data_IF_558724736117
#
_entry.id   IF_558724736117
#
_cell.length_a   1.000
_cell.length_b   1.000
_cell.length_c   1.000
_cell.angle_alpha   90.00
_cell.angle_beta   90.00
_cell.angle_gamma   90.00
#
_symmetry.space_group_name_H-M   'P 1'
#
loop_
_entity.id
_entity.type
_entity.pdbx_description
1 polymer ?
#
# COMPACT_ATOMS: atom_id res chain seq x y z
N UNK A 1 -5.06 -17.94 -16.56
CA UNK A 1 -4.80 -16.67 -15.90
C UNK A 1 -4.96 -16.63 -14.48
N UNK A 2 -3.56 -16.15 -13.55
CA UNK A 2 -3.91 -16.40 -11.92
C UNK A 2 -4.65 -14.71 -11.79
N UNK A 3 -5.60 -14.88 -10.92
CA UNK A 3 -6.25 -13.52 -10.37
C UNK A 3 -5.30 -12.98 -9.25
N UNK A 4 -4.79 -13.92 -8.30
CA UNK A 4 -4.55 -13.69 -7.02
C UNK A 4 -3.26 -14.36 -6.80
N UNK A 5 -2.80 -15.06 -7.18
CA UNK A 5 -1.21 -16.18 -6.90
C UNK A 5 -0.05 -15.42 -7.74
N UNK A 6 1.02 -15.27 -7.31
CA UNK A 6 1.87 -15.68 -8.37
C UNK A 6 2.13 -16.97 -8.84
N UNK A 7 3.37 -17.25 -9.74
CA UNK A 7 3.66 -18.70 -10.25
C UNK A 7 4.00 -19.74 -8.80
N UNK A 8 4.38 -19.31 -7.66
CA UNK A 8 4.25 -20.30 -6.53
C UNK A 8 3.55 -20.49 -5.63
N UNK A 9 1.97 -20.05 -6.37
CA UNK A 9 0.88 -20.30 -5.66
C UNK A 9 0.52 -19.01 -4.44
N UNK A 10 1.59 -17.98 -4.06
CA UNK A 10 1.37 -17.38 -3.05
C UNK A 10 1.32 -16.32 -3.33
N UNK A 11 -0.30 -15.62 -2.78
CA UNK A 11 -0.53 -14.33 -2.37
C UNK A 11 0.74 -13.29 -1.87
N UNK A 12 1.39 -12.96 -3.29
CA UNK A 12 2.87 -11.91 -2.64
C UNK A 12 2.43 -10.70 -2.09
N UNK A 13 1.18 -10.50 -2.08
CA UNK A 13 0.91 -8.97 -1.06
C UNK A 13 0.84 -9.94 0.38
N UNK A 14 1.09 -10.89 0.74
CA UNK A 14 0.84 -11.22 2.21
C UNK A 14 2.11 -11.31 2.63
N UNK A 15 3.04 -11.55 1.80
CA UNK A 15 4.96 -12.18 1.64
C UNK A 15 5.80 -10.96 1.93
N UNK A 16 5.60 -9.42 2.14
CA UNK A 16 6.72 -8.67 2.42
C UNK A 16 7.00 -8.47 3.57
N UNK A 17 6.70 -9.21 4.71
CA UNK A 17 7.44 -9.05 5.86
C UNK A 17 9.33 -9.42 5.51
N UNK A 18 9.07 -10.63 5.08
CA UNK A 18 10.46 -11.80 4.79
C UNK A 18 10.18 -11.96 3.54
N UNK A 19 10.50 -11.27 2.33
CA UNK A 19 10.31 -12.07 0.81
C UNK A 19 11.59 -12.92 0.57
N UNK A 20 11.48 -13.89 -0.05
CA UNK A 20 12.56 -15.19 -0.43
C UNK A 20 12.73 -15.02 -1.83
N UNK A 21 13.91 -14.36 -1.89
CA UNK A 21 14.62 -14.11 -3.54
C UNK A 21 14.34 -15.29 -4.39
N UNK A 22 14.23 -16.26 -4.14
CA UNK A 22 13.76 -17.31 -4.83
C UNK A 22 12.06 -17.85 -5.00
N UNK A 23 11.35 -17.37 -4.12
CA UNK A 23 10.25 -17.87 -3.93
C UNK A 23 9.31 -16.94 -4.61
N UNK A 24 10.19 -15.45 -4.27
CA UNK A 24 8.59 -14.02 -4.42
C UNK A 24 9.83 -12.86 -4.96
N UNK A 25 10.84 -13.35 -5.58
CA UNK A 25 11.75 -12.68 -6.47
C UNK A 25 11.71 -11.06 -6.73
N UNK A 26 10.67 -10.91 -7.50
CA UNK A 26 9.55 -9.42 -7.57
C UNK A 26 9.70 -8.44 -6.01
N UNK A 27 9.01 -8.77 -5.31
CA UNK A 27 8.71 -8.21 -3.93
C UNK A 27 10.30 -8.16 -3.34
N UNK A 28 10.89 -9.33 -3.58
CA UNK A 28 12.19 -9.33 -2.78
C UNK A 28 13.27 -7.96 -3.49
N UNK A 29 13.36 -7.62 -4.70
CA UNK A 29 14.17 -7.11 -5.30
C UNK A 29 13.30 -5.22 -5.08
N UNK A 30 12.01 -5.20 -4.85
CA UNK A 30 11.38 -4.38 -5.22
C UNK A 30 11.86 -3.53 -4.15
N UNK A 31 11.99 -5.04 -2.68
CA UNK A 31 12.13 -3.94 -1.31
C UNK A 31 13.41 -3.58 -0.75
N UNK A 32 14.55 -4.44 -2.12
CA UNK A 32 15.83 -3.81 -1.99
C UNK A 32 15.89 -2.47 -2.72
N UNK A 33 14.90 -1.56 -3.43
CA UNK A 33 15.17 -1.09 -4.31
C UNK A 33 14.54 -0.02 -3.04
N UNK A 34 13.17 -0.10 -2.55
CA UNK A 34 12.85 0.46 -2.02
C UNK A 34 14.17 0.82 -0.58
N UNK A 35 14.64 0.13 -0.15
CA UNK A 35 15.73 -0.13 1.21
C UNK A 35 16.82 1.25 0.42
N UNK A 36 16.99 1.35 -0.74
CA UNK A 36 17.94 1.76 -1.46
C UNK A 36 17.58 3.29 -1.65
N UNK A 37 16.59 3.47 -2.03
CA UNK A 37 16.04 4.68 -2.00
C UNK A 37 16.06 5.71 -0.66
N UNK A 38 15.08 4.78 0.34
CA UNK A 38 14.96 5.50 1.94
C UNK A 38 16.31 5.89 2.60
N UNK A 39 17.52 4.43 1.90
CA UNK A 39 18.80 5.59 2.36
C UNK A 39 19.68 6.60 1.95
N UNK A 40 18.95 6.65 0.75
CA UNK A 40 19.41 8.28 -0.22
C UNK A 40 18.06 9.12 0.46
N UNK A 41 17.12 9.15 0.99
CA UNK A 41 15.79 10.15 1.31
C UNK A 41 15.31 10.61 0.25
N UNK A 42 15.17 9.75 -0.66
CA UNK A 42 14.60 9.97 -2.45
C UNK A 42 12.99 9.24 -1.73
N UNK A 43 12.94 8.45 -0.95
CA UNK A 43 11.51 7.34 -0.80
C UNK A 43 10.41 8.53 -0.09
N UNK A 44 9.66 9.09 -1.11
CA UNK A 44 8.52 10.30 -0.44
C UNK A 44 7.31 9.70 -0.15
N UNK A 45 6.96 8.79 -1.19
CA UNK A 45 5.70 7.79 -1.20
C UNK A 45 6.01 6.40 -1.52
N UNK A 46 4.81 5.18 -1.36
CA UNK A 46 4.74 4.06 -1.46
C UNK A 46 3.48 4.05 -1.95
N UNK A 47 3.30 3.43 -2.97
CA UNK A 47 1.92 3.12 -3.23
C UNK A 47 1.79 1.45 -4.25
N UNK A 48 0.58 0.68 -3.62
CA UNK A 48 0.62 -0.73 -3.91
C UNK A 48 -0.79 -0.19 -4.64
N UNK A 49 -1.01 -0.45 -6.28
CA UNK A 49 -2.24 -0.40 -6.92
C UNK A 49 -2.82 -1.81 -6.97
N UNK A 50 -4.18 -1.47 -6.73
CA UNK A 50 -4.98 -3.09 -6.42
C UNK A 50 -6.40 -2.43 -7.51
N UNK A 51 -6.69 -3.69 -7.95
CA UNK A 51 -8.62 -3.72 -8.56
C UNK A 51 -9.60 -4.14 -7.41
N UNK A 52 -10.44 -3.98 -7.45
CA UNK A 52 -11.40 -4.04 -6.43
C UNK A 52 -12.72 -4.24 -6.81
N UNK A 53 -13.38 -5.81 -6.46
CA UNK A 53 -14.24 -6.07 -7.14
C UNK A 53 -15.56 -5.38 -6.62
N UNK A 54 -15.84 -5.52 -5.65
CA UNK A 54 -17.25 -4.70 -4.30
C UNK A 54 -17.38 -3.11 -4.64
N UNK A 55 -16.21 -2.12 -4.18
CA UNK A 55 -16.56 -1.08 -4.07
C UNK A 55 -16.32 -0.36 -5.35
N UNK A 56 -17.13 0.41 -5.36
CA UNK A 56 -16.99 1.58 -6.27
C UNK A 56 -16.25 2.40 -6.19
N UNK A 57 -15.98 3.77 -7.29
CA UNK A 57 -14.84 4.67 -7.04
C UNK A 57 -13.45 4.35 -7.01
N UNK A 58 -12.51 4.95 -7.08
CA UNK A 58 -10.78 4.30 -6.46
C UNK A 58 -11.17 4.95 -4.71
N UNK A 59 -10.03 4.66 -4.37
CA UNK A 59 -9.94 4.93 -2.50
C UNK A 59 -8.36 4.16 -2.02
N UNK A 60 -8.27 4.50 -1.02
CA UNK A 60 -6.58 4.28 -0.47
C UNK A 60 -6.73 3.61 0.56
N UNK A 61 -6.51 2.64 0.94
CA UNK A 61 -6.07 2.16 2.73
C UNK A 61 -4.65 2.63 2.55
N UNK A 62 -4.43 3.32 3.83
CA UNK A 62 -3.18 3.72 4.76
C UNK A 62 -3.22 3.03 6.05
N UNK A 63 -1.79 3.49 7.06
CA UNK A 63 -1.19 2.71 7.96
C UNK A 63 -1.30 3.82 8.86
N UNK A 64 -2.27 3.63 9.86
CA UNK A 64 -2.89 5.09 10.67
C UNK A 64 -1.63 5.32 12.07
N UNK A 65 -1.12 6.39 11.84
CA UNK A 65 -0.27 6.67 13.39
C UNK A 65 -1.27 7.24 14.32
N UNK A 66 -1.49 6.48 15.09
CA UNK A 66 -2.22 6.86 16.58
C UNK A 66 -1.59 8.06 17.30
N UNK A 67 -0.09 8.06 16.98
CA UNK A 67 0.94 8.87 17.85
C UNK A 67 2.10 9.48 17.78
N UNK A 68 2.68 10.36 17.95
CA UNK A 68 3.99 11.00 17.90
C UNK A 68 3.61 11.87 16.73
N UNK A 69 4.23 13.02 16.01
CA UNK A 69 4.81 13.97 15.35
C UNK A 69 3.55 13.86 13.98
N UNK A 70 3.73 12.73 13.48
CA UNK A 70 3.16 11.77 12.17
C UNK A 70 1.95 11.49 12.25
N UNK A 71 1.39 11.55 13.23
CA UNK A 71 -0.22 11.91 13.47
C UNK A 71 -0.97 12.71 12.48
N UNK A 72 -2.08 11.35 11.23
CA UNK A 72 -2.76 11.82 10.65
C UNK A 72 -1.78 12.45 9.70
N UNK A 73 -0.53 12.37 9.21
CA UNK A 73 -0.51 12.51 8.26
C UNK A 73 -0.14 11.51 6.76
N UNK A 74 -0.77 10.06 7.40
CA UNK A 74 -1.54 9.40 6.40
C UNK A 74 -2.80 9.45 5.42
N UNK A 75 -3.22 10.87 5.93
CA UNK A 75 -4.40 11.33 5.23
C UNK A 75 -4.68 12.29 4.70
N UNK A 76 -3.43 13.18 4.56
CA UNK A 76 -3.13 14.48 3.37
C UNK A 76 -3.19 14.10 2.24
N UNK A 77 -2.31 12.92 1.85
CA UNK A 77 -2.38 12.72 0.32
C UNK A 77 -3.79 12.23 -0.27
N UNK A 78 -4.27 11.26 0.56
CA UNK A 78 -5.81 11.05 0.17
C UNK A 78 -6.84 12.14 0.00
N UNK A 79 -7.06 13.21 1.03
CA UNK A 79 -7.01 14.55 0.72
C UNK A 79 -7.06 15.26 -0.14
N UNK A 80 -6.06 15.25 -0.58
CA UNK A 80 -5.19 16.39 -1.75
C UNK A 80 -6.16 14.95 -2.97
N UNK A 81 -5.99 14.22 -3.59
CA UNK A 81 -6.26 13.29 -3.96
C UNK A 81 -7.82 13.16 -4.32
N UNK A 82 -9.14 13.88 -3.70
CA UNK A 82 -10.11 13.94 -3.49
C UNK A 82 -10.40 15.35 -3.83
N UNK A 83 -9.64 15.94 -3.76
CA UNK A 83 -10.07 17.79 -3.66
C UNK A 83 -9.15 17.58 -5.83
N UNK A 84 -8.36 16.81 -6.18
CA UNK A 84 -8.32 16.88 -7.58
C UNK A 84 -9.04 15.60 -8.25
N UNK A 85 -9.69 14.76 -7.57
CA UNK A 85 -9.97 13.54 -8.95
C UNK A 85 -11.60 13.55 -8.09
N UNK A 86 -12.18 13.91 -9.20
CA UNK A 86 -13.95 13.66 -8.75
C UNK A 86 -14.29 12.37 -8.67
N UNK A 87 -13.68 11.27 -9.48
CA UNK A 87 -13.52 9.37 -8.66
C UNK A 87 -12.95 9.56 -7.81
N UNK A 88 -12.65 10.03 -6.95
CA UNK A 88 -11.45 9.38 -5.55
C UNK A 88 -12.59 9.75 -4.35
N UNK A 89 -13.17 8.45 -3.34
CA UNK A 89 -13.77 8.14 -2.16
C UNK A 89 -12.90 8.85 -1.25
N UNK A 90 -12.86 9.50 -0.79
CA UNK A 90 -12.52 9.80 0.51
C UNK A 90 -12.76 8.86 1.72
N UNK A 91 -14.40 9.06 2.15
CA UNK A 91 -15.27 7.92 2.73
C UNK A 91 -15.09 6.63 2.10
N UNK A 92 -14.42 6.19 1.07
CA UNK A 92 -13.73 5.18 0.92
C UNK A 92 -12.90 4.49 0.87
N UNK A 93 -11.84 5.12 1.93
CA UNK A 93 -10.59 5.17 2.32
C UNK A 93 -10.70 4.04 3.73
N UNK A 94 -9.17 3.97 4.00
CA UNK A 94 -9.38 3.68 5.39
C UNK A 94 -7.86 3.04 5.87
N UNK A 95 -7.52 3.85 7.44
CA UNK A 95 -5.96 3.52 7.78
C UNK A 95 -6.11 2.53 8.61
N UNK A 96 -7.07 1.67 9.31
CA UNK A 96 -7.63 0.77 10.13
C UNK A 96 -6.28 -0.24 9.56
N UNK A 97 -5.31 -0.80 10.43
CA UNK A 97 -4.40 -2.21 9.92
C UNK A 97 -5.26 -3.03 10.62
N UNK A 98 -5.36 -4.31 10.14
CA UNK A 98 -6.23 -5.73 10.41
C UNK A 98 -4.78 -6.33 10.69
N UNK A 99 -4.66 -7.43 11.22
CA UNK A 99 -3.82 -8.15 11.94
C UNK A 99 -3.60 -9.03 10.88
N UNK A 100 -4.75 -9.18 9.61
CA UNK A 100 -4.22 -10.21 8.40
C UNK A 100 -3.82 -9.30 7.63
N UNK A 101 -3.38 -8.10 7.57
CA UNK A 101 -2.85 -7.38 6.66
C UNK A 101 -1.43 -6.82 6.69
N UNK A 102 -0.48 -7.55 7.97
CA UNK A 102 0.57 -7.00 8.63
C UNK A 102 1.66 -7.17 7.94
N UNK A 103 1.53 -7.89 6.76
CA UNK A 103 2.73 -8.71 5.85
C UNK A 103 2.02 -7.61 4.73
N UNK A 104 1.48 -6.74 4.24
CA UNK A 104 1.19 -6.35 3.18
C UNK A 104 2.08 -5.27 2.73
N UNK A 105 2.06 -4.84 1.32
CA UNK A 105 3.12 -4.04 0.89
C UNK A 105 3.16 -2.70 1.60
N UNK A 106 1.67 -1.81 2.00
CA UNK A 106 1.45 -0.17 2.59
C UNK A 106 2.10 -0.85 3.91
N UNK A 107 1.62 -1.61 4.91
CA UNK A 107 1.92 -1.96 6.20
C UNK A 107 3.60 -1.80 6.40
N UNK A 108 4.19 -2.92 5.80
CA UNK A 108 5.54 -3.27 5.79
C UNK A 108 6.45 -1.73 5.23
N UNK A 109 6.20 -1.45 4.10
CA UNK A 109 6.92 -0.12 3.83
C UNK A 109 6.55 0.75 4.78
N UNK A 110 5.68 0.77 5.01
CA UNK A 110 5.50 2.01 6.65
C UNK A 110 6.24 1.80 7.79
N UNK A 111 5.91 0.72 8.05
CA UNK A 111 7.03 0.53 9.81
C UNK A 111 7.81 0.14 9.24
N UNK A 112 8.73 -0.53 8.53
CA UNK A 112 10.33 -0.75 7.93
C UNK A 112 10.82 0.32 7.61
N UNK A 113 10.40 1.62 6.83
CA UNK A 113 11.21 2.68 6.25
C UNK A 113 10.41 3.77 6.84
N UNK A 114 9.85 3.30 8.02
CA UNK A 114 8.96 4.69 8.64
C UNK A 114 8.43 5.99 7.63
N UNK A 115 7.86 5.19 6.70
CA UNK A 115 6.68 5.91 5.48
C UNK A 115 5.40 6.28 5.98
N UNK A 116 4.71 7.33 6.70
CA UNK A 116 3.61 7.60 6.86
C UNK A 116 2.66 7.46 5.32
N UNK A 117 3.67 8.24 4.33
CA UNK A 117 3.15 8.29 2.95
C UNK A 117 2.78 6.97 2.25
N UNK A 118 2.32 5.87 2.83
CA UNK A 118 2.80 4.34 2.55
C UNK A 118 0.94 3.69 2.23
N UNK A 119 0.60 3.58 0.71
CA UNK A 119 -0.54 3.12 0.61
C UNK A 119 -1.22 1.97 0.07
N UNK A 120 -2.58 1.74 -0.18
CA UNK A 120 -2.73 0.66 -0.92
C UNK A 120 -3.39 1.19 -1.87
N UNK A 121 -3.62 1.50 -3.47
CA UNK A 121 -4.72 2.14 -3.61
C UNK A 121 -5.44 1.24 -4.74
N UNK A 122 -6.72 1.21 -4.37
CA UNK A 122 -7.94 0.30 -4.94
C UNK A 122 -8.73 1.23 -6.12
N UNK A 123 -9.22 0.70 -7.10
CA UNK A 123 -9.75 0.97 -8.01
C UNK A 123 -10.95 0.09 -8.68
N UNK A 124 -12.08 0.31 -8.88
CA UNK A 124 -13.17 -0.39 -9.17
C UNK A 124 -12.87 -1.02 -10.33
N UNK A 125 -13.34 -2.53 -10.19
CA UNK A 125 -13.60 -3.05 -11.60
C UNK A 125 -15.06 -2.70 -12.38
N UNK A 126 -15.70 -2.35 -11.61
CA UNK A 126 -17.31 -2.50 -12.00
C UNK A 126 -17.97 -0.69 -11.77
N UNK A 127 -17.18 -0.24 -12.73
CA UNK A 127 -17.18 1.35 -12.62
C UNK A 127 -17.05 2.42 -11.28
N UNK A 128 -17.06 3.63 -11.96
CA UNK A 128 -16.95 5.34 -11.13
C UNK A 128 -18.06 5.33 -10.12
#
# INVERSE_FOLDING_TARGET
GNYRCGLSGVDLNRQWHDPSEVRMPTIFHTKRLIKSLAAQEQLLLFCDLHGHSRKRNIFMYGCENTRGPLRLRERVFPRLLADCCPHFSLPGCSFKVLRSKENTGRVVVCRQFGLPSSYTLEASFCGA
#
